data_IF_215777779414
#
_entry.id   IF_215777779414
#
_cell.length_a   1.000
_cell.length_b   1.000
_cell.length_c   1.000
_cell.angle_alpha   90.00
_cell.angle_beta   90.00
_cell.angle_gamma   90.00
#
_symmetry.space_group_name_H-M   'P 1'
#
loop_
_entity.id
_entity.type
_entity.pdbx_description
1 polymer ?
#
# COMPACT_ATOMS: atom_id res chain seq x y z
N UNK A 1 19.88 19.03 -19.39
CA UNK A 1 19.02 17.78 -19.22
C UNK A 1 19.43 16.78 -18.87
N UNK A 2 21.03 16.43 -18.58
CA UNK A 2 21.95 15.36 -18.33
C UNK A 2 22.24 15.23 -16.50
N UNK A 3 21.56 16.49 -15.88
CA UNK A 3 22.05 16.69 -14.82
C UNK A 3 20.44 15.73 -13.67
N UNK A 4 19.32 15.65 -14.10
CA UNK A 4 18.56 15.45 -13.10
C UNK A 4 18.72 13.45 -13.14
N UNK A 5 19.29 12.95 -14.09
CA UNK A 5 18.90 11.09 -14.00
C UNK A 5 20.27 10.66 -12.92
N UNK A 6 21.41 11.65 -12.88
CA UNK A 6 22.14 11.41 -12.07
C UNK A 6 21.34 11.47 -10.27
N UNK A 7 21.00 12.44 -9.81
CA UNK A 7 20.47 12.83 -8.44
C UNK A 7 19.69 11.59 -8.27
N UNK A 8 18.57 11.19 -9.25
CA UNK A 8 17.37 10.19 -9.18
C UNK A 8 18.32 8.90 -9.01
N UNK A 9 19.34 8.71 -9.92
CA UNK A 9 19.53 6.67 -9.18
C UNK A 9 20.66 6.95 -7.90
N UNK A 10 21.04 8.61 -7.31
CA UNK A 10 21.90 7.81 -5.93
C UNK A 10 20.83 8.09 -4.78
N UNK A 11 19.29 8.94 -4.78
CA UNK A 11 18.49 8.47 -4.08
C UNK A 11 17.51 6.50 -4.09
N UNK A 12 17.67 6.22 -5.14
CA UNK A 12 17.40 5.12 -5.03
C UNK A 12 18.35 3.84 -4.73
N UNK A 13 19.87 4.09 -4.78
CA UNK A 13 20.86 2.99 -4.00
C UNK A 13 20.67 2.62 -2.74
N UNK A 14 19.86 3.80 -2.04
CA UNK A 14 20.22 4.03 -0.53
C UNK A 14 18.38 3.94 0.07
N UNK A 15 17.86 3.07 -0.48
CA UNK A 15 16.19 2.23 -0.28
C UNK A 15 15.97 1.15 0.10
N UNK A 16 16.11 0.47 0.78
CA UNK A 16 15.27 -1.04 1.57
C UNK A 16 14.02 -0.88 1.40
N UNK A 17 13.74 -1.83 0.93
CA UNK A 17 12.10 -2.61 1.68
C UNK A 17 12.44 -3.65 2.51
N UNK A 18 11.40 -3.16 3.40
CA UNK A 18 11.63 -3.81 5.08
C UNK A 18 10.16 -3.79 5.67
N UNK A 19 10.14 -4.92 6.60
CA UNK A 19 9.05 -4.97 7.68
C UNK A 19 8.79 -4.12 8.46
N UNK A 20 8.08 -3.62 9.01
CA UNK A 20 7.77 -2.84 9.97
C UNK A 20 8.37 -3.49 11.43
N UNK A 21 8.95 -2.00 12.06
CA UNK A 21 9.70 -2.11 13.09
C UNK A 21 9.13 -0.90 14.21
N UNK A 22 9.86 -1.82 15.81
CA UNK A 22 9.55 -0.65 16.50
C UNK A 22 10.04 0.77 16.20
N UNK A 23 9.27 1.70 16.08
CA UNK A 23 9.49 3.64 16.22
C UNK A 23 8.95 3.60 14.43
N UNK A 24 8.84 2.41 13.62
CA UNK A 24 8.29 2.98 12.32
C UNK A 24 7.04 4.26 12.22
N UNK A 25 6.47 3.69 13.36
CA UNK A 25 4.72 4.12 13.22
C UNK A 25 4.74 6.07 13.22
N UNK A 26 6.07 6.42 13.73
CA UNK A 26 6.44 7.93 13.86
C UNK A 26 6.79 8.31 12.27
N UNK A 27 7.40 7.92 11.50
CA UNK A 27 7.67 7.71 10.39
C UNK A 27 7.11 7.84 9.21
N UNK A 28 5.96 7.06 9.58
CA UNK A 28 4.53 6.31 8.83
C UNK A 28 3.29 7.51 8.85
N UNK A 29 3.56 7.92 10.08
CA UNK A 29 2.50 9.08 10.25
C UNK A 29 2.77 10.10 9.82
N UNK A 30 4.56 10.44 9.62
CA UNK A 30 4.65 11.88 9.05
C UNK A 30 4.48 12.08 8.04
N UNK A 31 4.66 10.68 7.38
CA UNK A 31 4.85 10.41 5.86
C UNK A 31 2.88 10.81 4.74
N UNK A 32 1.92 10.00 6.18
CA UNK A 32 0.82 10.71 5.78
C UNK A 32 0.03 12.20 5.85
N UNK A 33 1.10 12.31 6.78
CA UNK A 33 0.71 14.41 6.84
C UNK A 33 0.85 14.84 5.77
N UNK A 34 2.54 14.27 5.21
CA UNK A 34 3.30 14.70 4.50
C UNK A 34 2.10 14.82 3.06
N UNK A 35 1.98 13.64 2.97
CA UNK A 35 1.12 13.94 1.77
C UNK A 35 -0.80 14.06 1.55
N UNK A 36 -1.46 13.61 2.91
CA UNK A 36 -2.52 13.83 3.06
C UNK A 36 -3.00 15.17 3.52
N UNK A 37 -1.90 16.01 4.58
CA UNK A 37 -2.35 16.70 5.68
C UNK A 37 -2.59 15.85 7.12
N UNK A 38 -4.47 15.90 7.47
CA UNK A 38 -5.15 15.67 8.31
C UNK A 38 -6.49 15.32 7.81
N UNK A 39 -6.27 15.11 6.18
CA UNK A 39 -7.94 14.42 5.26
C UNK A 39 -7.61 13.29 4.90
N UNK A 40 -6.59 12.45 5.40
CA UNK A 40 -6.59 10.85 4.90
C UNK A 40 -7.92 10.53 6.07
N UNK A 41 -9.15 9.27 5.36
CA UNK A 41 -10.17 8.74 6.51
C UNK A 41 -9.45 7.78 7.44
N UNK A 42 -8.63 7.14 7.60
CA UNK A 42 -8.27 6.28 8.43
C UNK A 42 -6.95 6.77 9.26
N UNK A 43 -7.95 7.11 10.54
CA UNK A 43 -7.39 7.99 11.67
C UNK A 43 -6.61 7.51 12.54
N UNK A 44 -5.96 5.68 12.31
CA UNK A 44 -4.87 4.92 12.57
C UNK A 44 -3.77 6.08 12.27
N UNK A 45 -3.51 5.98 10.81
CA UNK A 45 -2.24 6.74 10.47
C UNK A 45 -2.03 7.97 11.16
N UNK A 46 -2.20 8.05 11.84
CA UNK A 46 -2.58 9.54 12.60
C UNK A 46 -1.69 9.26 14.08
N UNK A 47 -1.72 8.22 14.39
CA UNK A 47 -1.12 7.83 16.18
C UNK A 47 -0.15 6.61 15.70
N UNK A 48 1.01 7.20 15.93
CA UNK A 48 2.08 6.13 16.11
C UNK A 48 1.97 4.86 16.84
N UNK A 49 1.74 4.99 18.00
CA UNK A 49 0.82 4.12 18.97
C UNK A 49 0.27 2.65 18.34
N UNK A 50 -1.32 3.73 17.74
CA UNK A 50 -2.21 2.58 17.17
C UNK A 50 -1.27 1.81 16.03
N UNK A 51 -0.66 2.30 15.32
CA UNK A 51 0.13 1.68 14.15
C UNK A 51 0.94 0.82 14.69
N UNK A 52 1.64 0.85 15.50
CA UNK A 52 2.47 -0.41 16.62
C UNK A 52 1.33 -1.09 17.43
N UNK A 53 0.79 -1.18 17.74
CA UNK A 53 -0.36 -1.50 18.45
C UNK A 53 -0.91 -2.54 17.42
N UNK A 54 -1.88 -2.14 16.59
CA UNK A 54 -2.17 -2.97 14.95
C UNK A 54 -1.06 -3.71 14.66
N UNK A 55 0.15 -3.44 14.03
CA UNK A 55 1.17 -4.30 13.67
C UNK A 55 1.58 -5.54 14.83
N UNK A 56 1.58 -5.09 16.29
CA UNK A 56 1.71 -6.33 16.85
C UNK A 56 0.79 -7.33 17.05
N UNK A 57 -0.68 -7.05 16.76
CA UNK A 57 -1.89 -7.36 17.01
C UNK A 57 -1.93 -8.31 15.81
N UNK A 58 -1.51 -8.36 14.82
CA UNK A 58 -1.59 -8.68 13.31
C UNK A 58 -2.97 -8.25 12.62
N UNK A 59 -3.19 -7.53 12.88
CA UNK A 59 -4.54 -6.58 12.35
C UNK A 59 -3.90 -5.80 11.14
N UNK A 60 -2.98 -5.38 11.21
CA UNK A 60 -1.65 -4.53 9.95
C UNK A 60 -0.96 -5.20 9.79
N UNK A 61 0.04 -5.32 8.92
CA UNK A 61 1.55 -5.71 8.42
C UNK A 61 1.42 -4.19 7.82
N UNK A 62 2.52 -3.52 7.88
CA UNK A 62 3.45 -2.17 7.63
C UNK A 62 4.18 -3.29 6.80
N UNK A 63 4.85 -2.74 5.71
CA UNK A 63 5.90 -2.60 5.00
C UNK A 63 6.42 -1.36 4.56
N UNK A 64 7.71 -0.91 4.74
CA UNK A 64 8.61 -0.09 4.32
C UNK A 64 9.17 0.48 3.53
N UNK A 65 9.37 1.53 2.63
CA UNK A 65 10.55 1.68 2.26
C UNK A 65 11.18 2.61 3.02
N UNK A 66 12.40 2.08 3.21
CA UNK A 66 13.51 2.67 4.34
C UNK A 66 14.44 3.64 3.64
N UNK A 67 14.59 4.38 3.93
CA UNK A 67 16.22 5.29 3.28
C UNK A 67 17.22 4.93 4.32
N UNK A 68 18.72 4.61 4.00
CA UNK A 68 19.66 4.89 5.13
C UNK A 68 19.86 5.54 6.22
N UNK A 69 19.00 6.60 5.75
CA UNK A 69 19.10 7.63 8.09
C UNK A 69 18.10 7.11 8.28
N UNK A 70 17.37 6.09 7.76
CA UNK A 70 16.38 5.68 8.68
C UNK A 70 14.84 5.95 8.29
N UNK A 71 14.96 7.43 7.80
CA UNK A 71 13.90 7.56 7.03
C UNK A 71 13.03 7.04 6.64
N UNK A 72 11.58 7.15 6.90
CA UNK A 72 10.41 6.41 5.90
C UNK A 72 9.91 6.83 4.55
N UNK A 73 10.63 6.93 3.58
CA UNK A 73 9.73 7.12 1.99
C UNK A 73 8.40 6.48 1.37
N UNK A 74 8.44 5.34 1.91
CA UNK A 74 7.22 4.77 1.48
C UNK A 74 6.69 3.37 2.41
N UNK A 75 5.43 3.38 1.94
CA UNK A 75 4.44 2.38 2.59
C UNK A 75 3.35 1.14 1.91
N UNK A 76 3.46 0.25 2.41
CA UNK A 76 2.22 -0.10 1.77
C UNK A 76 1.72 -1.00 2.66
N UNK A 77 0.27 -1.27 3.18
CA UNK A 77 -0.45 -1.94 3.80
C UNK A 77 -1.34 -3.33 3.97
N UNK A 78 -0.63 -4.37 4.79
CA UNK A 78 -1.89 -5.88 4.37
C UNK A 78 -2.62 -5.45 5.99
N UNK A 79 -3.98 -4.81 6.05
CA UNK A 79 -4.90 -5.11 7.52
C UNK A 79 -6.46 -5.90 6.80
N UNK A 80 -6.66 -6.29 7.75
CA UNK A 80 -8.24 -6.92 8.02
C UNK A 80 -9.29 -5.87 8.06
N UNK A 81 -10.00 -6.21 6.75
CA UNK A 81 -10.89 -4.90 6.39
C UNK A 81 -12.03 -6.42 5.92
N UNK A 82 -11.89 -7.43 6.09
CA UNK A 82 -12.71 -8.50 5.47
C UNK A 82 -13.09 -9.27 6.36
N UNK A 83 -14.55 -9.69 6.49
CA UNK A 83 -15.55 -10.68 7.80
C UNK A 83 -14.33 -11.84 7.65
N UNK A 84 -14.02 -12.36 6.91
CA UNK A 84 -12.69 -13.95 6.57
C UNK A 84 -11.69 -13.61 7.26
N UNK A 85 -11.28 -13.66 8.43
CA UNK A 85 -10.06 -13.31 9.21
C UNK A 85 -8.74 -13.96 8.64
N UNK A 86 -8.96 -14.77 7.32
CA UNK A 86 -7.18 -15.43 6.55
C UNK A 86 -7.52 -14.46 5.00
N UNK A 87 -8.57 -13.26 4.74
CA UNK A 87 -8.42 -12.38 3.92
C UNK A 87 -7.92 -11.04 4.75
N UNK A 88 -7.09 -10.76 3.46
CA UNK A 88 -6.45 -9.13 3.84
C UNK A 88 -7.01 -8.08 2.57
N UNK A 89 -6.64 -6.97 3.14
CA UNK A 89 -6.65 -5.91 2.31
C UNK A 89 -5.10 -5.63 2.18
N UNK A 90 -4.79 -5.42 0.64
CA UNK A 90 -3.93 -4.51 0.53
C UNK A 90 -4.10 -3.09 -0.07
N UNK A 91 -3.62 -2.27 0.64
CA UNK A 91 -3.81 -0.73 0.61
C UNK A 91 -3.55 0.09 1.19
N UNK A 92 -3.78 1.33 1.72
CA UNK A 92 -3.37 2.38 2.33
C UNK A 92 -1.50 2.50 1.61
N UNK A 93 -1.37 2.42 0.30
CA UNK A 93 0.07 2.61 0.53
C UNK A 93 0.05 4.13 -0.16
N UNK A 94 1.39 4.63 0.19
CA UNK A 94 1.76 5.79 -0.34
C UNK A 94 3.58 6.02 -0.46
N UNK A 95 4.09 7.10 -1.91
CA UNK A 95 5.51 7.04 -1.41
C UNK A 95 5.36 8.58 -1.47
N UNK A 96 6.92 8.97 -0.12
CA UNK A 96 6.58 10.12 -0.56
C UNK A 96 7.79 11.24 -2.11
N UNK A 97 6.71 12.03 -2.33
CA UNK A 97 6.76 12.63 -3.46
C UNK A 97 7.88 13.32 -4.19
N UNK A 98 8.97 13.01 -3.76
CA UNK A 98 10.80 12.86 -4.25
C UNK A 98 10.67 11.54 -4.54
N UNK A 99 10.06 10.70 -3.58
CA UNK A 99 10.80 9.53 -3.97
C UNK A 99 9.82 8.76 -5.08
N UNK A 100 9.05 9.34 -5.53
CA UNK A 100 8.34 8.49 -6.59
C UNK A 100 8.94 8.60 -8.07
N UNK A 101 8.59 7.94 -8.67
CA UNK A 101 9.64 7.79 -10.06
C UNK A 101 10.57 6.52 -9.56
N UNK A 102 10.99 5.99 -8.65
CA UNK A 102 12.09 5.43 -7.70
C UNK A 102 11.64 3.66 -8.45
N UNK A 103 9.72 3.47 -8.18
CA UNK A 103 9.38 2.22 -8.56
C UNK A 103 9.43 1.60 -7.21
N UNK A 104 8.99 2.56 -6.10
CA UNK A 104 9.15 2.25 -4.45
C UNK A 104 7.66 1.53 -4.31
N UNK A 105 6.81 2.09 -4.95
CA UNK A 105 5.02 1.40 -4.72
C UNK A 105 5.45 -0.62 -5.36
N UNK A 106 6.04 -0.34 -6.67
CA UNK A 106 5.79 -1.51 -7.30
C UNK A 106 6.77 -2.87 -6.29
N UNK A 107 8.22 -2.70 -5.71
CA UNK A 107 9.41 -2.89 -4.73
C UNK A 107 8.58 -3.53 -4.06
N UNK A 108 7.50 -2.37 -3.18
CA UNK A 108 6.72 -3.11 -1.90
C UNK A 108 5.33 -3.83 -2.03
N UNK A 109 5.05 -3.92 -3.34
CA UNK A 109 3.39 -5.03 -3.49
C UNK A 109 4.72 -6.00 -4.29
N UNK A 110 5.62 -6.06 -4.39
CA UNK A 110 6.56 -7.17 -5.10
C UNK A 110 7.02 -8.18 -3.94
N UNK A 111 7.66 -7.44 -2.86
CA UNK A 111 8.08 -8.10 -1.72
C UNK A 111 6.87 -8.48 -1.01
N UNK A 112 5.76 -7.81 -0.53
CA UNK A 112 4.45 -8.13 0.03
C UNK A 112 3.78 -9.29 -0.87
N UNK A 113 3.81 -9.44 -2.08
CA UNK A 113 3.00 -10.79 -2.78
C UNK A 113 3.95 -11.91 -2.64
N UNK A 114 5.32 -12.06 -3.24
CA UNK A 114 6.31 -12.54 -3.94
C UNK A 114 6.77 -13.31 -2.53
N UNK A 115 7.19 -12.06 -1.84
CA UNK A 115 8.61 -12.97 -0.35
C UNK A 115 7.91 -12.96 0.74
N UNK A 116 6.69 -12.02 1.22
CA UNK A 116 6.27 -11.93 2.90
C UNK A 116 5.29 -12.70 3.00
N UNK A 117 4.20 -12.35 2.09
CA UNK A 117 3.33 -12.90 2.44
C UNK A 117 2.40 -15.00 2.16
N UNK A 118 3.32 -14.70 1.07
CA UNK A 118 3.76 -16.75 1.07
C UNK A 118 4.05 -17.66 2.10
N UNK A 119 5.15 -16.42 3.25
CA UNK A 119 5.55 -17.19 3.89
C UNK A 119 4.48 -17.00 5.50
N UNK A 120 3.52 -15.83 5.82
CA UNK A 120 2.25 -16.33 6.74
C UNK A 120 1.15 -16.76 6.21
N UNK A 121 1.36 -18.14 7.57
CA UNK A 121 0.35 -18.94 7.47
C UNK A 121 -1.36 -18.57 8.10
N UNK A 122 -1.15 -17.55 8.22
CA UNK A 122 -2.31 -16.98 8.44
C UNK A 122 -3.21 -16.12 7.09
N UNK A 123 -2.44 -16.04 6.30
CA UNK A 123 -2.82 -15.13 5.07
C UNK A 123 -3.21 -16.71 3.97
N UNK A 124 -4.62 -16.61 3.60
CA UNK A 124 -4.79 -17.00 2.55
C UNK A 124 -5.34 -16.58 0.78
N UNK A 125 -5.76 -15.66 1.28
CA UNK A 125 -5.99 -14.49 0.58
C UNK A 125 -5.97 -12.97 0.66
N UNK A 126 -5.22 -12.25 -0.43
CA UNK A 126 -5.07 -11.37 -0.52
C UNK A 126 -6.31 -10.06 -1.50
N UNK A 127 -6.75 -8.96 -1.34
CA UNK A 127 -7.29 -8.09 -2.28
C UNK A 127 -6.78 -6.68 -1.84
N UNK A 128 -7.39 -5.95 -3.30
CA UNK A 128 -7.19 -4.69 -3.21
C UNK A 128 -7.70 -4.03 -4.02
N UNK A 129 -8.10 -2.80 -4.15
CA UNK A 129 -9.39 -1.59 -4.67
C UNK A 129 -8.14 -0.58 -5.97
N UNK A 130 -7.82 -1.06 -6.86
CA UNK A 130 -6.93 0.07 -7.14
C UNK A 130 -7.79 0.90 -7.88
N UNK A 131 -7.75 1.86 -7.58
CA UNK A 131 -8.54 3.38 -8.25
C UNK A 131 -8.29 3.53 -9.81
N UNK A 132 -9.57 4.05 -10.29
CA UNK A 132 -10.24 3.95 -11.50
C UNK A 132 -9.55 5.22 -12.30
N UNK A 133 -9.26 6.27 -11.83
CA UNK A 133 -8.77 7.58 -12.26
C UNK A 133 -7.60 7.62 -12.78
N UNK A 134 -6.68 6.90 -12.58
CA UNK A 134 -5.16 6.43 -12.83
C UNK A 134 -4.78 5.09 -13.25
N UNK A 135 -3.92 4.81 -13.76
CA UNK A 135 -3.37 3.44 -14.24
C UNK A 135 -2.14 3.13 -13.26
N UNK A 136 -2.11 4.24 -12.18
CA UNK A 136 -0.56 3.22 -11.74
C UNK A 136 -0.57 2.16 -10.47
N UNK A 137 -1.73 1.99 -10.05
CA UNK A 137 -1.70 0.91 -8.99
C UNK A 137 -2.09 -0.22 -9.88
N UNK A 138 -2.77 0.20 -11.23
CA UNK A 138 -3.18 -1.33 -11.90
C UNK A 138 -1.95 -1.45 -12.18
N UNK A 139 -0.82 -0.38 -12.89
CA UNK A 139 0.30 -0.99 -14.03
C UNK A 139 1.44 -1.60 -12.34
N UNK A 140 1.32 -1.14 -11.42
CA UNK A 140 2.13 -1.44 -10.41
C UNK A 140 1.64 -2.85 -10.04
N UNK A 141 0.48 -3.63 -9.46
CA UNK A 141 -0.29 -5.19 -10.00
C UNK A 141 0.18 -5.97 -10.93
N UNK A 142 0.32 -5.57 -12.38
CA UNK A 142 0.84 -5.98 -13.28
C UNK A 142 1.42 -7.33 -13.06
N UNK A 143 1.43 -8.26 -13.39
CA UNK A 143 2.23 -9.41 -13.26
C UNK A 143 2.33 -10.06 -11.88
N UNK A 144 1.41 -9.34 -10.91
CA UNK A 144 1.36 -9.98 -9.37
C UNK A 144 0.18 -11.07 -9.32
N UNK A 145 -0.38 -11.96 -10.14
CA UNK A 145 -1.28 -12.77 -10.17
C UNK A 145 -2.54 -12.50 -9.61
N UNK A 146 -3.19 -11.08 -9.82
CA UNK A 146 -4.02 -10.47 -8.93
C UNK A 146 -5.05 -10.54 -9.91
N UNK A 147 -6.60 -11.03 -9.92
CA UNK A 147 -7.12 -11.44 -11.15
C UNK A 147 -8.36 -10.22 -10.78
N UNK A 148 -8.95 -9.63 -11.33
CA UNK A 148 -10.21 -8.72 -11.25
C UNK A 148 -10.98 -9.17 -11.44
N UNK A 149 -12.42 -9.23 -10.20
CA UNK A 149 -13.37 -9.63 -10.09
C UNK A 149 -14.21 -8.93 -9.82
N UNK A 150 -14.33 -7.43 -9.81
CA UNK A 150 -14.97 -6.40 -9.80
C UNK A 150 -15.31 -5.22 -10.08
N UNK A 151 -16.12 -4.08 -10.75
CA UNK A 151 -15.91 -3.02 -10.52
C UNK A 151 -16.83 -2.42 -9.16
N UNK A 152 -16.16 -1.88 -8.43
CA UNK A 152 -17.19 -0.66 -7.33
C UNK A 152 -17.31 0.59 -7.93
N UNK A 153 -18.47 1.06 -7.85
CA UNK A 153 -18.74 2.32 -8.87
C UNK A 153 -19.07 3.19 -7.80
N UNK A 154 -17.97 4.77 -8.06
CA UNK A 154 -18.20 5.82 -7.02
C UNK A 154 -17.31 5.38 -5.50
N UNK A 155 -16.41 4.21 -4.90
CA UNK A 155 -16.25 3.63 -3.87
C UNK A 155 -15.57 4.42 -3.10
N UNK A 156 -14.62 5.47 -3.40
CA UNK A 156 -13.72 6.90 -3.30
C UNK A 156 -14.69 7.98 -3.26
N UNK A 157 -14.82 8.84 -1.90
CA UNK A 157 -15.33 9.97 -2.01
C UNK A 157 -14.93 11.20 -2.59
N UNK A 158 -15.10 12.10 -3.24
CA UNK A 158 -14.44 12.66 -3.75
C UNK A 158 -13.76 14.09 -2.82
N UNK A 159 -14.26 14.06 -1.80
CA UNK A 159 -13.52 14.43 -0.52
C UNK A 159 -12.09 13.82 0.09
N UNK A 160 -11.71 12.44 -0.56
CA UNK A 160 -10.11 11.78 -0.55
C UNK A 160 -9.48 12.36 -1.74
N UNK A 161 -9.67 13.24 -2.82
CA UNK A 161 -8.62 14.15 -3.71
C UNK A 161 -8.98 15.98 -3.22
N UNK A 162 -9.18 15.91 -2.20
CA UNK A 162 -9.53 17.40 -2.06
C UNK A 162 -7.95 18.00 -2.27
N UNK A 163 -7.16 17.37 -1.58
CA UNK A 163 -5.20 17.93 -1.34
C UNK A 163 -4.85 17.29 -2.58
N UNK A 164 -5.18 15.63 -3.13
CA UNK A 164 -4.52 15.20 -4.13
C UNK A 164 -4.41 15.60 -5.51
N UNK A 165 -5.92 16.12 -5.44
CA UNK A 165 -5.92 16.68 -7.14
C UNK A 165 -6.14 15.56 -8.28
N UNK A 166 -6.18 14.44 -7.96
CA UNK A 166 -6.41 13.54 -9.26
C UNK A 166 -8.01 13.40 -9.71
N UNK A 167 -8.62 13.92 -8.59
CA UNK A 167 -10.16 13.56 -9.11
C UNK A 167 -10.81 14.73 -8.91
N UNK A 168 -11.81 15.31 -9.47
CA UNK A 168 -12.83 16.27 -9.15
C UNK A 168 -14.23 15.73 -8.60
N UNK A 169 -14.78 14.59 -8.71
CA UNK A 169 -15.55 13.64 -8.48
C UNK A 169 -15.19 12.42 -7.17
N UNK A 170 -16.71 11.42 -7.28
CA UNK A 170 -15.96 9.90 -6.48
C UNK A 170 -15.88 9.04 -7.66
N UNK A 171 -14.31 8.61 -7.20
CA UNK A 171 -13.84 7.27 -7.87
C UNK A 171 -14.19 6.01 -7.97
N UNK A 172 -14.54 5.54 -8.98
CA UNK A 172 -14.74 4.14 -8.60
C UNK A 172 -13.25 3.14 -8.22
N UNK A 173 -13.42 1.81 -7.95
CA UNK A 173 -11.91 0.93 -7.77
C UNK A 173 -12.51 -0.84 -8.52
N UNK A 174 -11.32 -0.93 -9.47
CA UNK A 174 -11.29 -2.47 -9.41
C UNK A 174 -11.18 -3.42 -8.08
N UNK A 175 -12.14 -4.43 -7.93
CA UNK A 175 -11.87 -5.16 -6.80
C UNK A 175 -10.99 -6.21 -7.75
N UNK A 176 -9.70 -6.22 -7.08
CA UNK A 176 -8.75 -7.25 -7.80
C UNK A 176 -8.46 -8.49 -6.32
N UNK A 177 -8.12 -9.68 -5.96
CA UNK A 177 -7.71 -10.83 -5.52
C UNK A 177 -6.85 -11.75 -6.42
N UNK A 178 -5.85 -12.30 -5.42
CA UNK A 178 -4.85 -13.03 -5.08
C UNK A 178 -5.12 -13.81 -4.24
N UNK A 179 -4.88 -15.04 -4.55
CA UNK A 179 -4.90 -16.33 -3.33
C UNK A 179 -3.52 -17.12 -3.57
N UNK A 180 -3.47 -17.52 -2.13
CA UNK A 180 -2.29 -18.02 -1.77
C UNK A 180 -1.92 -19.55 -1.11
N UNK A 181 -3.80 -19.80 -0.92
CA UNK A 181 -3.77 -21.18 -0.94
C UNK A 181 -4.90 -21.63 -1.55
N UNK A 182 -4.99 -22.60 -2.78
CA UNK A 182 -6.20 -23.57 -3.40
C UNK A 182 -7.01 -23.42 -2.26
N UNK A 183 -8.16 -23.03 -3.03
CA UNK A 183 -9.83 -23.29 -2.60
C UNK A 183 -10.36 -24.32 -2.92
N UNK A 184 -10.80 -25.07 -2.78
CA UNK A 184 -11.69 -26.22 -3.35
C UNK A 184 -12.91 -25.57 -4.12
N UNK A 185 -12.96 -25.72 -5.39
CA UNK A 185 -13.77 -25.60 -6.09
C UNK A 185 -15.41 -25.90 -5.68
N UNK A 186 -16.15 -25.02 -5.33
CA UNK A 186 -17.61 -25.06 -5.18
C UNK A 186 -18.59 -24.91 -6.30
N UNK A 187 -19.28 -25.50 -6.80
CA UNK A 187 -20.15 -25.00 -7.62
C UNK A 187 -21.66 -25.06 -6.88
N UNK A 188 -22.25 -24.11 -7.03
CA UNK A 188 -23.59 -23.90 -6.53
C UNK A 188 -24.99 -24.09 -7.36
#
# INVERSE_FOLDING_TARGET
>A
MEHDSRNQSAHGENIQIDVFRDGDGEGITALFREVYGEGYPVRLFYDPEAIARANAAGDYYSLVARHSSGAIVGVEHLYRSAPFQKVYEAGAGLVRQDCRNLGLTKKLLEFMCEEWAPQQTGIEEMFGEPVCNHPYMQKAVAGLRFVEMALEIALMPAEAYTQEKSATGRVAALLIFRNYRPKPHRVF
#
